data_IF_969042406330
#
_entry.id   IF_969042406330
#
_cell.length_a   1.000
_cell.length_b   1.000
_cell.length_c   1.000
_cell.angle_alpha   90.00
_cell.angle_beta   90.00
_cell.angle_gamma   90.00
#
_symmetry.space_group_name_H-M   'P 1'
#
loop_
_entity.id
_entity.type
_entity.pdbx_description
1 polymer ?
#
# COMPACT_ATOMS: atom_id res chain seq x y z
N UNK A 1 -19.02 19.86 2.10
CA UNK A 1 -17.59 18.88 2.57
C UNK A 1 -18.25 17.65 2.82
N UNK A 2 -17.95 16.65 2.74
CA UNK A 2 -17.84 15.15 3.00
C UNK A 2 -16.79 15.06 3.99
N UNK A 3 -17.45 14.32 4.89
CA UNK A 3 -16.36 13.43 6.28
C UNK A 3 -16.44 12.16 5.91
N UNK A 4 -15.15 11.61 5.51
CA UNK A 4 -15.07 10.04 6.20
C UNK A 4 -14.69 10.12 7.01
N UNK A 5 -14.96 9.24 8.54
CA UNK A 5 -15.03 9.01 9.22
C UNK A 5 -14.40 7.16 9.16
N UNK A 6 -12.79 7.65 9.52
CA UNK A 6 -12.46 5.75 9.91
C UNK A 6 -12.94 5.72 11.77
N UNK A 7 -14.04 5.40 12.39
CA UNK A 7 -14.39 5.06 13.50
C UNK A 7 -13.36 5.08 14.61
N UNK A 8 -13.86 5.43 15.66
CA UNK A 8 -12.90 5.10 16.75
C UNK A 8 -12.67 3.63 17.14
N UNK A 9 -10.95 3.88 17.07
CA UNK A 9 -10.40 2.42 17.01
C UNK A 9 -10.32 2.58 18.78
N UNK A 10 -10.70 0.75 18.99
CA UNK A 10 -10.57 0.25 20.61
C UNK A 10 -9.10 -0.18 20.46
N UNK A 11 -8.18 0.09 20.14
CA UNK A 11 -6.71 -0.05 20.56
C UNK A 11 -5.66 1.23 19.57
N UNK A 12 -5.12 2.07 20.13
CA UNK A 12 -4.10 2.46 19.80
C UNK A 12 -3.10 1.98 18.71
N UNK A 13 -2.90 2.80 17.65
CA UNK A 13 -1.54 2.37 16.53
C UNK A 13 -0.84 3.59 16.31
N UNK A 14 0.38 2.46 15.49
CA UNK A 14 1.39 3.58 15.21
C UNK A 14 1.15 3.76 13.61
N UNK A 15 0.73 5.14 13.20
CA UNK A 15 0.62 5.18 11.75
C UNK A 15 1.77 5.28 11.12
N UNK A 16 1.86 4.25 9.98
CA UNK A 16 3.15 4.17 8.94
C UNK A 16 2.89 5.08 7.72
N UNK A 17 1.52 4.29 7.09
CA UNK A 17 1.11 4.79 5.75
C UNK A 17 -0.54 4.84 5.74
N UNK A 18 -0.78 5.50 4.88
CA UNK A 18 -2.25 5.60 4.46
C UNK A 18 -2.28 5.47 2.72
N UNK A 19 -2.93 4.50 2.53
CA UNK A 19 -3.30 4.29 0.59
C UNK A 19 -4.68 4.19 0.47
N UNK A 20 -5.32 4.83 -0.66
CA UNK A 20 -6.88 4.82 -1.01
C UNK A 20 -6.32 5.62 -2.28
N UNK A 21 -7.10 4.97 -2.78
CA UNK A 21 -7.82 5.12 -4.38
C UNK A 21 -8.97 6.65 -4.27
N UNK A 22 -8.38 7.87 -5.17
CA UNK A 22 -9.56 9.10 -5.42
C UNK A 22 -10.50 8.72 -5.59
N UNK A 23 -11.65 9.30 -5.46
CA UNK A 23 -13.02 8.93 -6.15
C UNK A 23 -13.23 10.79 -6.07
N UNK A 24 -13.08 11.76 -7.41
CA UNK A 24 -13.34 12.89 -7.57
C UNK A 24 -12.88 13.94 -6.33
N UNK A 25 -12.12 13.97 -5.60
CA UNK A 25 -12.02 14.11 -4.08
C UNK A 25 -10.78 15.57 -4.34
N UNK A 26 -10.99 16.69 -4.34
CA UNK A 26 -9.85 17.51 -4.85
C UNK A 26 -8.78 17.73 -3.97
N UNK A 27 -9.48 17.81 -2.37
CA UNK A 27 -8.73 18.59 -1.44
C UNK A 27 -8.78 17.70 -0.18
N UNK A 28 -7.84 16.65 0.40
CA UNK A 28 -7.79 16.13 1.87
C UNK A 28 -7.29 16.54 2.69
N UNK A 29 -7.82 16.81 3.85
CA UNK A 29 -7.25 17.24 5.42
C UNK A 29 -7.33 15.86 6.29
N UNK A 30 -6.65 15.66 7.17
CA UNK A 30 -6.87 14.39 7.36
C UNK A 30 -6.37 14.98 9.03
N UNK A 31 -7.23 14.49 10.21
CA UNK A 31 -6.84 14.70 11.77
C UNK A 31 -6.90 13.42 11.91
N UNK A 32 -6.06 13.56 13.01
CA UNK A 32 -5.87 11.94 14.17
C UNK A 32 -7.33 12.67 15.64
N UNK A 33 -7.04 12.08 16.71
CA UNK A 33 -7.25 12.14 17.69
C UNK A 33 -6.14 10.59 18.50
N UNK A 34 -5.37 11.27 19.24
CA UNK A 34 -4.38 10.43 19.80
C UNK A 34 -4.87 10.22 21.12
N UNK A 35 -4.02 9.40 21.87
CA UNK A 35 -4.07 8.82 23.47
C UNK A 35 -3.58 10.27 24.15
N UNK A 36 -4.15 10.75 25.51
CA UNK A 36 -3.26 11.41 25.90
C UNK A 36 -3.16 11.04 27.28
N UNK A 37 -1.82 11.09 27.68
CA UNK A 37 -1.15 10.60 28.96
C UNK A 37 -2.40 11.02 30.43
N UNK A 38 -3.41 12.16 30.15
CA UNK A 38 -4.22 12.51 31.15
C UNK A 38 -5.62 11.88 30.87
N UNK A 39 -5.73 10.75 29.59
CA UNK A 39 -6.99 9.84 29.46
C UNK A 39 -7.02 9.24 30.70
N UNK A 40 -6.02 8.59 31.54
CA UNK A 40 -6.14 7.35 32.10
C UNK A 40 -6.61 8.11 33.87
N UNK A 41 -6.62 9.35 33.81
CA UNK A 41 -7.40 10.01 35.01
C UNK A 41 -9.33 10.66 34.61
N UNK A 42 -9.58 10.13 33.24
CA UNK A 42 -10.81 10.16 33.13
C UNK A 42 -11.60 11.12 32.68
N UNK A 43 -10.96 12.83 32.79
CA UNK A 43 -11.19 14.03 32.43
C UNK A 43 -10.68 15.14 31.13
N UNK A 44 -11.14 14.96 30.09
CA UNK A 44 -11.21 15.78 29.43
C UNK A 44 -11.38 14.88 27.68
N UNK A 45 -12.43 16.08 27.19
CA UNK A 45 -12.78 15.22 25.95
C UNK A 45 -11.16 15.37 24.63
N UNK A 46 -10.89 14.52 24.24
CA UNK A 46 -10.09 13.97 23.23
C UNK A 46 -10.22 14.92 22.48
N UNK A 47 -8.91 15.81 22.00
CA UNK A 47 -8.52 16.84 20.94
C UNK A 47 -8.26 16.26 19.55
N UNK A 48 -8.85 16.91 18.45
CA UNK A 48 -8.53 16.42 17.42
C UNK A 48 -7.17 17.68 16.60
N UNK A 49 -6.10 16.88 16.01
CA UNK A 49 -4.92 17.19 16.05
C UNK A 49 -4.78 17.39 14.56
N UNK A 50 -5.01 18.27 13.48
CA UNK A 50 -4.20 18.33 12.15
C UNK A 50 -3.27 17.84 11.48
N UNK A 51 -2.75 16.92 10.74
CA UNK A 51 -1.67 16.26 10.97
C UNK A 51 -1.16 16.48 9.48
N UNK A 52 -2.37 16.06 8.51
CA UNK A 52 -2.19 16.87 7.24
C UNK A 52 -3.49 17.88 6.61
N UNK A 53 -2.61 18.65 5.97
CA UNK A 53 -4.18 20.28 5.86
C UNK A 53 -4.19 20.13 3.95
N UNK A 54 -5.03 19.67 3.56
CA UNK A 54 -4.97 20.72 2.17
C UNK A 54 -4.39 19.69 1.27
N UNK A 55 -4.02 18.15 0.99
CA UNK A 55 -3.41 17.65 0.37
C UNK A 55 -3.98 17.66 -0.77
N UNK A 56 -3.39 18.30 -1.74
CA UNK A 56 -3.95 18.38 -3.23
C UNK A 56 -3.83 16.92 -4.01
N UNK A 57 -4.96 15.85 -4.20
CA UNK A 57 -5.09 15.29 -4.72
C UNK A 57 -5.68 15.24 -6.14
N UNK A 58 -5.97 16.58 -6.52
CA UNK A 58 -6.39 16.86 -8.03
C UNK A 58 -5.37 18.40 -8.33
N UNK A 59 -4.75 18.48 -9.27
CA UNK A 59 -4.14 19.56 -9.45
C UNK A 59 -5.35 21.09 -10.13
N UNK A 60 -6.25 20.27 -10.70
CA UNK A 60 -7.03 21.32 -11.23
C UNK A 60 -8.29 20.86 -10.76
N UNK A 61 -9.39 21.17 -9.49
CA UNK A 61 -10.54 20.41 -9.60
C UNK A 61 -11.52 20.23 -9.95
N UNK A 62 -11.67 21.29 -11.71
CA UNK A 62 -12.39 21.21 -12.54
C UNK A 62 -12.59 19.71 -13.66
N UNK A 63 -11.24 19.20 -13.43
CA UNK A 63 -10.80 18.33 -14.37
C UNK A 63 -10.54 16.99 -14.15
N UNK A 64 -10.37 15.90 -14.45
CA UNK A 64 -10.85 14.23 -14.42
C UNK A 64 -9.28 13.94 -13.22
N UNK A 65 -8.14 15.25 -13.71
CA UNK A 65 -7.02 14.38 -13.75
C UNK A 65 -6.70 14.41 -12.29
N UNK A 66 -6.18 13.01 -11.57
CA UNK A 66 -5.89 12.50 -10.31
C UNK A 66 -7.11 12.21 -9.52
N UNK A 67 -8.08 12.57 -10.11
CA UNK A 67 -9.59 11.45 -9.73
C UNK A 67 -10.22 10.66 -9.66
N UNK A 68 -9.17 9.71 -9.99
CA UNK A 68 -9.11 7.88 -10.16
C UNK A 68 -7.76 7.56 -9.92
N UNK A 69 -6.91 7.85 -9.16
CA UNK A 69 -5.53 7.99 -8.94
C UNK A 69 -5.43 7.17 -7.86
N UNK A 70 -4.20 6.56 -7.00
CA UNK A 70 -3.99 5.82 -6.10
C UNK A 70 -2.73 6.65 -5.43
N UNK A 71 -3.57 7.07 -4.25
CA UNK A 71 -2.31 7.87 -2.90
C UNK A 71 -2.08 7.45 -1.81
N UNK A 72 -0.44 7.51 -1.47
CA UNK A 72 -0.37 6.95 -0.61
C UNK A 72 0.65 8.39 0.25
N UNK A 73 -0.05 8.19 1.31
CA UNK A 73 0.21 9.24 2.41
C UNK A 73 1.10 8.92 3.31
N UNK A 74 2.67 8.84 3.78
CA UNK A 74 3.25 8.59 4.51
C UNK A 74 3.56 9.40 5.84
N UNK A 75 4.40 8.68 6.71
CA UNK A 75 4.83 9.21 8.20
C UNK A 75 5.23 10.88 8.05
N UNK A 76 6.00 10.84 7.22
CA UNK A 76 7.03 11.89 7.16
C UNK A 76 6.50 12.89 6.60
N UNK A 77 5.38 12.59 5.73
CA UNK A 77 3.98 14.08 5.36
C UNK A 77 3.59 14.36 6.65
N UNK A 78 3.54 14.16 7.43
CA UNK A 78 2.59 14.77 8.32
C UNK A 78 2.98 15.38 9.57
N UNK A 79 2.23 16.66 10.09
CA UNK A 79 2.91 17.76 10.14
C UNK A 79 2.98 17.88 11.99
N UNK A 80 2.38 16.44 12.35
CA UNK A 80 2.60 15.75 14.04
C UNK A 80 2.85 14.96 13.91
N UNK A 81 3.31 14.01 15.08
CA UNK A 81 3.52 13.18 15.71
C UNK A 81 2.10 12.28 15.30
N UNK A 82 2.44 11.13 14.67
CA UNK A 82 0.65 10.08 14.29
C UNK A 82 1.56 8.69 15.73
N UNK A 83 1.56 8.78 16.58
CA UNK A 83 1.91 7.81 17.62
C UNK A 83 0.82 7.07 18.54
N UNK A 84 0.40 6.72 18.84
CA UNK A 84 -0.85 6.61 19.74
C UNK A 84 -2.15 6.22 19.16
N UNK A 85 -2.39 6.50 17.42
CA UNK A 85 -3.87 7.03 17.26
C UNK A 85 -4.74 6.29 17.40
N UNK A 86 -5.96 6.89 18.28
CA UNK A 86 -7.34 6.00 18.56
C UNK A 86 -8.42 6.32 17.52
N UNK A 87 -8.14 7.27 16.24
CA UNK A 87 -9.29 7.37 15.41
C UNK A 87 -8.32 8.77 14.25
N UNK A 88 -9.12 8.51 13.51
CA UNK A 88 -8.50 9.08 11.92
C UNK A 88 -9.61 9.85 11.32
N UNK A 89 -9.58 11.08 11.16
CA UNK A 89 -11.03 11.99 10.41
C UNK A 89 -10.32 12.45 8.96
N UNK A 90 -11.07 11.82 7.81
CA UNK A 90 -10.62 12.41 6.80
C UNK A 90 -11.79 13.36 6.55
N UNK A 91 -11.11 14.57 5.75
CA UNK A 91 -11.65 16.02 5.32
C UNK A 91 -11.82 15.86 4.10
N UNK A 92 -12.73 15.55 3.19
CA UNK A 92 -12.81 15.60 1.79
C UNK A 92 -13.82 17.00 1.08
N UNK A 93 -12.89 17.54 0.07
CA UNK A 93 -13.23 18.59 -0.23
C UNK A 93 -13.02 18.53 -1.87
N UNK A 94 -14.25 19.20 -2.32
CA UNK A 94 -14.15 19.50 -3.80
C UNK A 94 -14.88 20.36 -4.01
N UNK A 95 -14.28 21.89 -4.95
CA UNK A 95 -14.66 22.83 -4.56
C UNK A 95 -15.33 22.78 -5.89
N UNK A 96 -15.13 22.39 -6.64
CA UNK A 96 -16.11 21.88 -8.31
C UNK A 96 -17.27 21.63 -8.23
N UNK A 97 -18.65 22.50 -8.94
CA UNK A 97 -19.81 22.20 -8.85
C UNK A 97 -20.11 20.86 -9.36
N UNK A 98 -19.19 20.63 -10.65
CA UNK A 98 -19.51 19.45 -11.22
C UNK A 98 -19.48 18.23 -10.52
N UNK A 99 -18.89 17.88 -9.86
CA UNK A 99 -18.34 16.94 -9.16
C UNK A 99 -19.30 16.44 -8.00
N UNK A 100 -20.68 16.17 -7.80
CA UNK A 100 -21.62 16.06 -6.69
C UNK A 100 -21.43 15.17 -5.79
N UNK A 101 -20.75 14.00 -6.75
CA UNK A 101 -20.39 12.70 -5.69
C UNK A 101 -18.60 12.49 -6.07
N UNK A 102 -18.33 12.30 -4.55
CA UNK A 102 -16.58 12.66 -4.10
C UNK A 102 -16.35 11.96 -2.95
N UNK A 103 -15.69 10.87 -2.82
CA UNK A 103 -15.30 9.89 -2.04
C UNK A 103 -13.79 10.03 -1.81
N UNK A 104 -13.34 8.78 -1.09
CA UNK A 104 -12.12 7.59 -1.46
C UNK A 104 -12.41 6.41 -1.70
N UNK A 105 -11.71 5.34 -2.08
CA UNK A 105 -12.18 4.25 -2.06
C UNK A 105 -10.93 3.23 -1.59
N UNK A 106 -10.97 2.21 -1.81
CA UNK A 106 -10.13 1.35 -1.20
C UNK A 106 -8.67 1.91 0.18
N UNK A 107 -9.65 2.33 0.91
CA UNK A 107 -8.43 2.85 1.98
C UNK A 107 -7.94 1.62 3.10
N UNK A 108 -6.83 2.08 2.99
CA UNK A 108 -6.00 0.40 3.78
C UNK A 108 -4.89 1.82 4.48
N UNK A 109 -4.68 1.47 5.99
CA UNK A 109 -3.88 2.26 6.62
C UNK A 109 -3.34 0.94 7.34
N UNK A 110 -1.79 1.04 7.32
CA UNK A 110 -0.71 0.49 7.57
C UNK A 110 0.02 1.10 8.94
N UNK A 111 -0.05 -0.10 10.00
CA UNK A 111 0.52 0.47 11.05
C UNK A 111 2.15 0.32 11.30
N UNK A 112 2.96 1.00 11.62
CA UNK A 112 4.34 0.94 11.67
C UNK A 112 4.61 -0.51 12.51
N UNK A 113 5.32 -1.56 11.72
CA UNK A 113 6.30 -2.62 12.41
C UNK A 113 5.09 -3.78 11.77
N UNK A 114 3.82 -3.63 10.79
CA UNK A 114 3.47 -4.36 10.38
C UNK A 114 4.13 -4.11 8.62
N UNK A 115 4.71 -5.29 8.03
CA UNK A 115 4.87 -5.66 6.78
C UNK A 115 3.70 -5.06 5.67
N UNK A 116 3.87 -3.94 4.83
CA UNK A 116 3.35 -3.73 3.56
C UNK A 116 3.34 -4.41 2.72
N UNK A 117 2.23 -5.25 1.88
CA UNK A 117 2.19 -5.93 1.11
C UNK A 117 3.83 -5.84 0.10
N UNK A 118 4.27 -4.28 0.18
CA UNK A 118 5.26 -3.92 -0.67
C UNK A 118 6.88 -4.24 -0.20
N UNK A 119 6.74 -5.21 0.68
CA UNK A 119 7.69 -5.57 0.90
C UNK A 119 8.75 -6.54 0.49
N UNK A 120 7.62 -7.50 -0.44
CA UNK A 120 8.55 -8.63 -1.44
C UNK A 120 8.51 -7.73 -2.74
N UNK A 121 8.76 -6.62 -2.63
CA UNK A 121 9.68 -5.96 -3.71
C UNK A 121 11.22 -6.21 -3.73
N UNK A 122 11.40 -6.94 -4.74
CA UNK A 122 13.59 -7.44 -4.44
C UNK A 122 13.95 -6.58 -4.89
N UNK A 123 15.10 -5.78 -3.90
CA UNK A 123 15.19 -4.26 -3.96
C UNK A 123 16.15 -4.63 -5.25
N UNK A 124 16.35 -5.07 -6.60
CA UNK A 124 16.85 -5.21 -7.75
C UNK A 124 16.54 -4.45 -8.53
N UNK A 125 14.61 -4.45 -8.12
CA UNK A 125 13.81 -3.99 -9.15
C UNK A 125 13.67 -1.98 -8.92
N UNK A 126 13.69 -1.80 -7.83
CA UNK A 126 13.92 -0.52 -7.53
C UNK A 126 14.78 0.46 -8.06
N UNK A 127 15.65 0.12 -8.78
CA UNK A 127 16.04 0.58 -9.66
C UNK A 127 15.68 0.86 -11.07
N UNK A 128 14.97 -0.02 -11.31
CA UNK A 128 14.22 0.29 -12.45
C UNK A 128 12.95 1.37 -12.69
N UNK A 129 12.59 1.88 -11.32
CA UNK A 129 11.52 2.74 -11.29
C UNK A 129 12.26 4.24 -11.12
N UNK A 130 13.86 4.77 -10.72
CA UNK A 130 14.91 5.54 -10.99
C UNK A 130 14.46 6.37 -12.56
N UNK A 131 13.85 7.03 -12.55
CA UNK A 131 13.68 7.73 -13.74
C UNK A 131 15.42 8.73 -13.94
N UNK A 132 16.51 8.40 -13.44
CA UNK A 132 17.44 8.90 -14.08
C UNK A 132 17.22 9.42 -15.56
N UNK A 133 17.04 10.62 -15.19
CA UNK A 133 17.83 11.68 -16.25
C UNK A 133 18.93 11.78 -17.22
N UNK A 134 19.03 10.56 -18.46
CA UNK A 134 20.05 10.25 -18.87
C UNK A 134 20.92 11.72 -19.15
N UNK A 135 22.32 12.43 -18.30
CA UNK A 135 22.95 13.04 -18.70
C UNK A 135 24.01 12.75 -20.11
N UNK A 136 23.60 13.04 -21.04
CA UNK A 136 24.49 13.27 -22.60
C UNK A 136 25.00 11.20 -22.55
N UNK A 137 25.04 10.31 -23.00
CA UNK A 137 25.60 9.39 -23.78
C UNK A 137 25.47 8.88 -24.85
N UNK A 138 26.30 9.46 -25.81
CA UNK A 138 26.29 9.39 -27.12
C UNK A 138 26.77 8.17 -27.45
N UNK A 139 25.39 6.88 -27.28
CA UNK A 139 26.11 5.58 -27.41
C UNK A 139 24.77 4.77 -27.82
N UNK A 140 24.18 4.72 -28.89
CA UNK A 140 22.97 4.47 -29.49
C UNK A 140 22.31 3.14 -28.71
N UNK A 141 20.26 3.64 -28.99
CA UNK A 141 19.81 2.93 -28.09
C UNK A 141 19.64 1.52 -28.23
N UNK A 142 19.52 0.33 -28.10
CA UNK A 142 19.68 -0.79 -27.85
C UNK A 142 18.61 -1.06 -28.56
N UNK A 143 18.60 -1.92 -29.86
CA UNK A 143 17.68 -2.01 -30.80
C UNK A 143 16.11 -3.09 -30.32
N UNK A 144 15.50 -1.90 -30.34
CA UNK A 144 13.82 -2.18 -29.50
C UNK A 144 13.42 -3.73 -30.20
N UNK A 145 13.47 -4.09 -31.33
CA UNK A 145 13.30 -5.80 -31.96
C UNK A 145 13.91 -6.51 -31.14
N UNK A 146 15.44 -6.54 -30.74
CA UNK A 146 16.57 -7.32 -30.64
C UNK A 146 15.75 -7.35 -28.96
N UNK A 147 15.30 -6.88 -28.36
CA UNK A 147 15.05 -6.69 -27.11
C UNK A 147 14.06 -6.98 -26.58
N UNK A 148 12.95 -6.72 -27.37
CA UNK A 148 11.67 -7.43 -27.41
C UNK A 148 11.44 -9.18 -27.93
N UNK A 149 12.56 -9.82 -28.81
CA UNK A 149 12.86 -10.97 -29.40
C UNK A 149 13.30 -11.85 -28.05
N UNK A 150 13.84 -11.27 -27.37
CA UNK A 150 14.98 -12.06 -26.35
C UNK A 150 13.88 -11.85 -24.81
N UNK A 151 13.08 -11.18 -24.56
CA UNK A 151 12.05 -10.76 -23.79
C UNK A 151 11.19 -11.82 -24.41
N UNK A 152 10.24 -11.78 -25.50
CA UNK A 152 9.65 -13.07 -26.18
C UNK A 152 9.79 -14.48 -26.32
N UNK A 153 11.32 -14.90 -26.56
CA UNK A 153 12.12 -15.95 -25.96
C UNK A 153 11.46 -16.57 -24.82
N UNK A 154 12.21 -15.44 -23.58
CA UNK A 154 12.10 -15.57 -22.51
C UNK A 154 10.57 -16.24 -21.78
N UNK A 155 9.76 -15.04 -22.14
CA UNK A 155 7.91 -15.51 -22.04
C UNK A 155 7.93 -17.05 -22.43
N UNK A 156 8.47 -17.32 -24.01
CA UNK A 156 8.14 -19.17 -24.57
C UNK A 156 8.48 -19.71 -23.69
N UNK A 157 9.96 -20.06 -23.75
CA UNK A 157 10.63 -20.84 -22.53
C UNK A 157 10.11 -20.85 -21.27
N UNK A 158 9.63 -19.85 -20.48
CA UNK A 158 8.38 -20.09 -19.26
C UNK A 158 7.03 -20.58 -19.56
N UNK A 159 6.71 -20.47 -20.68
CA UNK A 159 5.58 -21.23 -20.82
C UNK A 159 5.57 -22.45 -21.29
N UNK A 160 6.91 -23.26 -22.12
CA UNK A 160 7.25 -24.44 -22.28
C UNK A 160 7.73 -25.10 -20.97
N UNK A 161 7.77 -24.42 -20.04
CA UNK A 161 8.33 -24.93 -18.88
C UNK A 161 6.66 -25.02 -17.89
N UNK A 162 5.74 -24.00 -18.03
CA UNK A 162 4.75 -24.48 -17.59
C UNK A 162 3.61 -25.19 -17.64
N UNK A 163 3.69 -25.54 -18.89
CA UNK A 163 3.27 -26.27 -20.40
C UNK A 163 4.01 -27.75 -19.94
N UNK A 164 5.21 -28.14 -19.53
CA UNK A 164 5.72 -29.50 -19.02
C UNK A 164 5.62 -29.47 -17.84
N UNK A 165 5.83 -28.78 -16.69
CA UNK A 165 5.04 -29.12 -15.35
C UNK A 165 4.05 -29.68 -15.34
N UNK A 166 3.04 -29.43 -16.06
CA UNK A 166 1.58 -30.83 -15.99
C UNK A 166 2.16 -31.72 -16.29
N UNK A 167 3.50 -32.37 -16.63
CA UNK A 167 4.33 -34.05 -17.16
C UNK A 167 4.78 -34.38 -15.95
N UNK A 168 6.07 -33.62 -15.39
CA UNK A 168 7.13 -33.85 -14.68
C UNK A 168 6.60 -33.52 -13.15
N UNK A 169 5.94 -34.60 -12.32
CA UNK A 169 5.66 -34.56 -10.91
C UNK A 169 6.89 -34.30 -10.49
N UNK A 170 7.14 -33.07 -10.35
CA UNK A 170 8.50 -32.55 -8.71
C UNK A 170 7.91 -33.30 -7.45
N UNK A 171 8.66 -34.43 -7.00
CA UNK A 171 8.34 -34.53 -5.55
C UNK A 171 7.31 -35.06 -5.37
N UNK A 172 7.31 -36.76 -5.16
CA UNK A 172 6.96 -37.39 -4.27
C UNK A 172 8.46 -38.51 -3.77
N UNK A 173 8.57 -37.74 -2.78
CA UNK A 173 9.35 -38.65 -1.97
C UNK A 173 8.75 -40.00 -1.34
N UNK A 174 8.62 -41.13 -1.37
CA UNK A 174 7.98 -42.47 -1.24
C UNK A 174 8.86 -42.77 -0.29
N UNK A 175 8.08 -42.09 1.42
CA UNK A 175 9.32 -42.80 2.41
C UNK A 175 8.24 -44.14 2.84
N UNK A 176 9.31 -45.61 2.22
CA UNK A 176 8.59 -46.36 2.82
C UNK A 176 8.52 -46.71 4.43
N UNK A 177 7.35 -46.76 4.44
CA UNK A 177 6.81 -46.69 5.66
C UNK A 177 7.07 -48.09 6.32
N UNK A 178 8.63 -47.92 7.18
CA UNK A 178 8.05 -49.15 8.68
C UNK A 178 9.44 -48.43 9.30
N UNK A 179 8.34 -47.45 9.74
CA UNK A 179 8.39 -47.58 11.88
C UNK A 179 7.75 -48.35 12.42
N UNK A 180 7.79 -49.82 12.88
CA UNK A 180 7.16 -50.73 13.52
C UNK A 180 7.02 -49.78 15.01
N UNK A 181 6.12 -48.53 15.16
CA UNK A 181 5.71 -48.54 16.69
C UNK A 181 5.80 -49.23 17.48
N UNK A 182 6.40 -50.10 18.25
CA UNK A 182 5.94 -51.45 19.06
C UNK A 182 5.30 -50.41 20.73
N UNK A 183 4.34 -50.61 20.45
CA UNK A 183 3.32 -49.79 21.71
C UNK A 183 3.56 -51.08 22.49
N UNK A 184 4.97 -51.15 23.82
CA UNK A 184 4.76 -51.94 24.71
C UNK A 184 3.42 -51.18 25.99
N UNK A 185 2.37 -52.07 26.12
CA UNK A 185 1.50 -51.91 26.75
C UNK A 185 2.14 -52.56 28.62
N UNK A 186 2.57 -52.20 29.41
CA UNK A 186 2.75 -52.30 30.44
C UNK A 186 1.53 -52.21 31.14
N UNK A 187 0.91 -53.74 31.56
CA UNK A 187 0.21 -54.23 32.97
C UNK A 187 0.74 -55.47 33.19
#
# INVERSE_FOLDING_TARGET
>A
MCLALCDQLVVSFQLQEIVFKNFYTAFLTIRVQRRSPADVAGEGPRKWVTCLRNYCLMPNPHTEEGSQDYFSVFRDQMLCDVDEVMAIRMILRQPSPVWLHFTIEELQIYPRGQESPQKDFPSWLSHLTSREQPANLHGGLPNPEKVSAEVQQMWVLTEMIHANRAAARIGRFDVDGCYDVNLLSYT
#
